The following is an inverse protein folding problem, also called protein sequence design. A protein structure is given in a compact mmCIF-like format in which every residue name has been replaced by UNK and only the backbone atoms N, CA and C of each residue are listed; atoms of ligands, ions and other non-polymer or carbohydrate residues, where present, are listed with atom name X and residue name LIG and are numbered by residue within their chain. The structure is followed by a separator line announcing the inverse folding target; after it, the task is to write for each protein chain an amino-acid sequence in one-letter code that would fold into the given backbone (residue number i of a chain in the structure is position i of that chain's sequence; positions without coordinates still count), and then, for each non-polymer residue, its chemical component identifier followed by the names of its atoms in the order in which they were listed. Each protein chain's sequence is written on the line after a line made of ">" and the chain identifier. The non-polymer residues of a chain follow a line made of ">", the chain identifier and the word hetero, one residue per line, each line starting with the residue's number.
data_IF_775626494628
#
_entry.id   IF_775626494628
#
_cell.length_a   1.000
_cell.length_b   1.000
_cell.length_c   1.000
_cell.angle_alpha   90.00
_cell.angle_beta   90.00
_cell.angle_gamma   90.00
#
_symmetry.space_group_name_H-M   'P 1'
#
loop_
_entity.id
_entity.type
_entity.pdbx_description
1 polymer ?
#
# COMPACT_ATOMS: atom_id res chain seq x y z
N UNK A 1 -10.08 10.98 2.20
CA UNK A 1 -9.24 10.72 1.30
C UNK A 1 -9.81 10.55 -0.19
N UNK A 2 -9.15 10.93 -1.01
CA UNK A 2 -9.23 9.78 -2.48
C UNK A 2 -10.03 8.38 -1.80
N UNK A 3 -10.77 7.97 -3.04
CA UNK A 3 -10.93 6.22 -2.64
C UNK A 3 -9.88 5.69 -3.75
N UNK A 4 -8.94 5.68 -2.79
CA UNK A 4 -7.53 4.78 -3.37
C UNK A 4 -8.46 2.99 -3.55
N UNK A 5 -8.12 2.69 -4.85
CA UNK A 5 -8.96 1.16 -5.14
C UNK A 5 -7.72 0.29 -5.73
N UNK A 6 -7.54 -0.40 -4.04
CA UNK A 6 -6.90 -1.53 -4.17
C UNK A 6 -7.15 -3.08 -4.77
N UNK A 7 -6.60 -2.78 -6.19
CA UNK A 7 -7.08 -4.34 -6.92
C UNK A 7 -6.26 -5.37 -6.76
N UNK A 8 -5.09 -5.13 -6.56
CA UNK A 8 -4.33 -6.95 -6.04
C UNK A 8 -3.27 -6.34 -4.85
N UNK A 9 -3.05 -7.76 -4.24
CA UNK A 9 -2.03 -7.43 -3.03
C UNK A 9 -1.28 -8.55 -3.19
N UNK A 10 -0.15 -8.50 -3.34
CA UNK A 10 1.17 -9.71 -3.14
C UNK A 10 1.85 -9.60 -2.05
N UNK A 11 1.65 -10.48 -0.89
CA UNK A 11 2.46 -11.03 -0.24
C UNK A 11 4.33 -11.45 -0.46
N UNK A 12 5.08 -11.70 0.04
CA UNK A 12 5.83 -12.73 0.05
C UNK A 12 6.86 -12.12 1.46
N UNK A 13 7.51 -13.21 1.52
CA UNK A 13 9.10 -12.62 2.88
C UNK A 13 9.88 -11.66 2.59
N UNK A 14 10.56 -11.57 1.44
CA UNK A 14 11.04 -10.92 1.00
C UNK A 14 10.45 -9.60 0.69
N UNK A 15 10.72 -8.53 1.30
CA UNK A 15 10.22 -6.96 1.02
C UNK A 15 9.89 -6.48 -0.30
N UNK A 16 11.06 -6.69 -1.16
CA UNK A 16 11.63 -6.37 -2.33
C UNK A 16 10.67 -7.29 -3.53
N UNK A 17 10.12 -8.12 -2.78
CA UNK A 17 8.75 -9.31 -3.88
C UNK A 17 7.65 -8.96 -3.67
N UNK A 18 7.20 -7.95 -2.75
CA UNK A 18 5.68 -7.15 -2.16
C UNK A 18 5.72 -6.19 -3.51
N UNK A 19 4.17 -6.70 -3.63
CA UNK A 19 3.60 -4.79 -4.10
C UNK A 19 2.29 -5.14 -4.12
N UNK A 20 1.44 -4.02 -4.61
CA UNK A 20 0.31 -3.60 -4.44
C UNK A 20 -0.37 -3.08 -5.88
N UNK A 21 -0.96 -3.03 -6.54
CA UNK A 21 -1.83 -2.71 -7.16
C UNK A 21 -3.03 -1.21 -6.77
N UNK A 22 -2.99 -0.07 -6.74
CA UNK A 22 -3.11 0.80 -5.94
C UNK A 22 -3.71 1.67 -7.27
N UNK A 23 -5.10 1.74 -7.63
CA UNK A 23 -5.74 2.40 -8.83
C UNK A 23 -4.94 2.72 -10.34
N UNK A 24 -4.72 1.10 -10.15
CA UNK A 24 -3.88 0.87 -11.42
C UNK A 24 -2.51 0.66 -11.60
N UNK A 25 -1.85 1.22 -10.86
CA UNK A 25 -0.12 1.41 -10.58
C UNK A 25 -0.23 0.36 -9.92
N UNK A 26 1.47 -0.11 -10.14
CA UNK A 26 1.89 -1.36 -9.04
C UNK A 26 3.05 -0.48 -8.40
N UNK A 27 2.92 -0.37 -7.49
CA UNK A 27 3.45 -0.09 -5.91
C UNK A 27 4.35 -0.81 -5.14
N UNK A 28 5.60 -0.59 -4.39
CA UNK A 28 6.02 -1.62 -3.83
C UNK A 28 5.94 -0.48 -2.25
N UNK A 29 6.46 -1.28 -1.23
CA UNK A 29 7.15 -0.32 0.37
C UNK A 29 7.73 0.99 -0.37
N UNK A 30 7.60 2.02 0.48
CA UNK A 30 7.85 3.66 0.27
C UNK A 30 7.79 4.16 -0.34
N UNK A 31 6.53 3.52 -1.97
CA UNK A 31 6.27 4.70 -2.62
C UNK A 31 5.27 5.55 -2.18
N UNK A 32 4.84 6.80 -2.62
CA UNK A 32 4.00 8.07 -2.45
C UNK A 32 3.12 7.85 -4.12
N UNK A 33 2.04 7.67 -3.83
CA UNK A 33 0.76 7.66 -5.04
C UNK A 33 0.22 8.70 -5.25
N UNK A 34 0.17 9.76 -3.69
CA UNK A 34 0.04 10.91 -3.81
C UNK A 34 -0.13 11.63 -2.31
N UNK A 35 0.10 13.41 -3.20
CA UNK A 35 0.76 13.91 -1.58
C UNK A 35 0.05 13.76 -0.24
N UNK A 36 1.27 13.09 -0.13
CA UNK A 36 0.74 13.25 2.00
C UNK A 36 0.29 11.54 2.17
N UNK A 37 0.69 10.61 0.88
CA UNK A 37 0.29 9.25 0.93
C UNK A 37 1.76 8.62 1.28
N UNK A 38 2.05 7.92 1.86
CA UNK A 38 3.38 6.56 1.71
C UNK A 38 2.59 5.08 1.93
N UNK A 39 2.79 4.42 1.52
CA UNK A 39 2.57 3.09 1.48
C UNK A 39 4.22 2.57 2.29
N UNK A 40 3.63 2.29 3.45
CA UNK A 40 5.07 1.93 4.38
C UNK A 40 5.25 0.77 4.43
N UNK A 41 3.86 0.02 4.48
CA UNK A 41 4.35 -1.71 4.53
C UNK A 41 3.09 -2.65 3.97
N UNK A 42 3.88 -3.55 3.06
CA UNK A 42 2.86 -4.96 2.46
C UNK A 42 2.42 -5.67 3.53
N UNK A 43 1.63 -6.04 4.33
CA UNK A 43 1.73 -7.18 5.35
C UNK A 43 0.63 -8.30 4.67
N UNK A 44 0.65 -9.67 5.64
CA UNK A 44 0.50 -10.76 4.77
C UNK A 44 -1.30 -10.18 4.79
N UNK A 45 -1.73 -9.01 6.08
CA UNK A 45 -3.18 -9.18 6.25
C UNK A 45 -3.60 -8.03 6.15
N UNK A 46 -2.74 -7.03 4.56
CA UNK A 46 -3.01 -5.95 4.09
C UNK A 46 -1.97 -5.00 3.84
N UNK A 47 -2.00 -3.43 4.00
CA UNK A 47 -1.41 -2.65 3.15
C UNK A 47 -0.95 -1.44 4.71
N UNK A 48 -0.09 -0.90 5.02
CA UNK A 48 -0.11 0.41 6.13
C UNK A 48 0.31 1.40 5.16
N UNK A 49 -0.32 2.22 5.27
CA UNK A 49 -0.07 3.58 4.77
C UNK A 49 -0.38 4.83 5.51
N UNK A 50 0.71 5.48 5.53
CA UNK A 50 0.29 6.64 6.08
C UNK A 50 0.01 8.47 5.55
N UNK A 51 -1.05 8.50 6.27
CA UNK A 51 -2.06 9.41 5.49
C UNK A 51 -1.55 11.07 6.70
N UNK A 52 -1.04 11.79 5.78
CA UNK A 52 -0.22 12.80 6.37
C UNK A 52 0.69 12.42 7.86
N UNK A 53 0.91 11.56 8.91
CA UNK A 53 1.52 11.10 9.32
C UNK A 53 0.36 10.05 9.99
N UNK A 54 -0.36 9.86 9.78
CA UNK A 54 -1.33 9.45 10.61
C UNK A 54 -1.15 7.62 9.82
N UNK A 55 -0.70 6.41 10.81
CA UNK A 55 -0.84 5.45 10.01
C UNK A 55 -2.63 4.16 9.57
N UNK A 56 -2.50 3.90 8.74
CA UNK A 56 -4.12 3.01 9.20
C UNK A 56 -3.73 1.77 8.23
N UNK A 57 -4.13 0.96 8.20
CA UNK A 57 -4.37 -0.29 7.91
C UNK A 57 -5.74 -0.59 6.80
N UNK A 58 -5.23 -0.80 5.63
CA UNK A 58 -6.04 -1.60 4.62
C UNK A 58 -6.08 -2.85 4.07
N UNK A 59 -7.04 -3.28 5.19
CA UNK A 59 -7.06 -4.87 4.67
C UNK A 59 -7.30 -5.50 2.93
N UNK A 60 -6.27 -6.47 2.96
CA UNK A 60 -6.19 -6.60 2.15
C UNK A 60 -8.13 -7.02 1.27
N UNK A 61 -7.93 -6.77 -0.80
CA UNK A 61 -9.48 -7.65 -0.90
C UNK A 61 -9.84 -8.60 -0.84
#
# INVERSE_FOLDING_TARGET
>A
MPPLKLSMHVFAEAPAQRFVILDGQRLGEGASPAAGIVLEEIRREGLVISVNGQRLLLARP
#
